data_IF_059627845163
#
_entry.id   IF_059627845163
#
_cell.length_a   1.000
_cell.length_b   1.000
_cell.length_c   1.000
_cell.angle_alpha   90.00
_cell.angle_beta   90.00
_cell.angle_gamma   90.00
#
_symmetry.space_group_name_H-M   'P 1'
#
loop_
_entity.id
_entity.type
_entity.pdbx_description
1 polymer ?
#
# COMPACT_ATOMS: atom_id res chain seq x y z
N UNK A 1 -11.70 5.00 -4.49
CA UNK A 1 -10.02 5.20 -4.33
C UNK A 1 -9.87 6.60 -3.89
N UNK A 2 -9.60 6.64 -2.47
CA UNK A 2 -9.49 7.72 -1.68
C UNK A 2 -7.65 8.15 -1.38
N UNK A 3 -6.63 7.78 -1.65
CA UNK A 3 -5.74 8.13 -1.64
C UNK A 3 -4.67 7.22 -2.55
N UNK A 4 -4.06 7.72 -3.05
CA UNK A 4 -2.55 6.98 -3.94
C UNK A 4 -0.95 7.43 -3.43
N UNK A 5 -0.05 6.84 -4.45
CA UNK A 5 1.83 6.62 -3.95
C UNK A 5 2.13 6.85 -5.48
N UNK A 6 2.41 7.30 -5.69
CA UNK A 6 3.61 7.32 -7.00
C UNK A 6 4.88 6.52 -6.54
N UNK A 7 5.00 5.44 -7.91
CA UNK A 7 5.91 4.34 -7.34
C UNK A 7 6.89 4.16 -7.84
N UNK A 8 7.62 5.06 -8.73
CA UNK A 8 8.27 5.58 -9.41
C UNK A 8 9.99 4.94 -9.64
N UNK A 9 10.86 4.26 -10.44
CA UNK A 9 11.86 3.90 -10.32
C UNK A 9 13.34 5.03 -10.16
N UNK A 10 14.45 4.43 -9.41
CA UNK A 10 14.97 5.76 -9.42
C UNK A 10 16.16 6.18 -10.74
N UNK A 11 15.66 5.50 -12.04
CA UNK A 11 16.91 5.33 -13.15
C UNK A 11 16.37 6.37 -14.05
N UNK A 12 17.80 6.60 -14.79
CA UNK A 12 17.18 7.80 -15.63
C UNK A 12 16.63 7.73 -16.67
N UNK A 13 16.60 6.34 -17.15
CA UNK A 13 16.00 6.04 -18.49
C UNK A 13 14.32 5.95 -18.38
N UNK A 14 13.74 4.87 -16.55
CA UNK A 14 12.64 4.82 -16.78
C UNK A 14 11.61 5.76 -16.11
N UNK A 15 12.36 6.81 -14.94
CA UNK A 15 12.41 8.28 -14.88
C UNK A 15 12.85 9.82 -15.28
N UNK A 16 13.19 10.26 -16.32
CA UNK A 16 14.02 11.37 -16.54
C UNK A 16 13.53 12.57 -15.37
N UNK A 17 14.42 13.34 -15.43
CA UNK A 17 14.01 14.52 -14.72
C UNK A 17 13.20 15.80 -15.26
N UNK A 18 13.20 15.32 -16.54
CA UNK A 18 11.49 16.14 -17.16
C UNK A 18 10.68 15.23 -16.84
N UNK A 19 10.57 14.17 -16.88
CA UNK A 19 9.03 12.91 -16.75
C UNK A 19 8.89 13.35 -14.89
N UNK A 20 9.77 13.12 -13.82
CA UNK A 20 9.78 13.78 -12.54
C UNK A 20 8.67 15.06 -12.56
N UNK A 21 9.83 16.23 -12.87
CA UNK A 21 8.82 17.21 -12.94
C UNK A 21 7.20 17.29 -13.06
N UNK A 22 6.80 16.59 -14.38
CA UNK A 22 5.63 16.95 -14.03
C UNK A 22 4.42 16.14 -13.47
N UNK A 23 5.45 15.01 -12.76
CA UNK A 23 4.89 13.57 -11.67
C UNK A 23 4.47 15.19 -10.69
N UNK A 24 5.84 15.58 -10.40
CA UNK A 24 5.49 16.84 -9.23
C UNK A 24 4.26 17.47 -9.27
N UNK A 25 4.18 17.96 -10.38
CA UNK A 25 3.29 18.77 -10.74
C UNK A 25 1.77 18.20 -10.33
N UNK A 26 1.48 17.10 -11.09
CA UNK A 26 0.82 16.54 -11.31
C UNK A 26 0.36 16.10 -10.06
N UNK A 27 0.80 15.20 -9.22
CA UNK A 27 0.82 15.27 -7.52
C UNK A 27 -0.09 16.29 -6.67
N UNK A 28 0.58 17.49 -6.87
CA UNK A 28 0.55 18.81 -6.60
C UNK A 28 -1.04 19.38 -6.96
N UNK A 29 -1.38 18.96 -8.18
CA UNK A 29 -2.66 19.25 -9.11
C UNK A 29 -3.64 18.24 -8.74
N UNK A 30 -3.47 17.19 -8.15
CA UNK A 30 -4.72 16.36 -8.06
C UNK A 30 -5.03 15.59 -6.54
N UNK A 31 -4.08 16.43 -5.69
CA UNK A 31 -4.27 16.72 -4.28
C UNK A 31 -5.95 17.18 -3.79
N UNK A 32 -6.71 17.21 -3.28
CA UNK A 32 -7.91 17.37 -3.43
C UNK A 32 -8.26 17.00 -2.15
N UNK A 33 -8.15 17.75 -0.86
CA UNK A 33 -8.37 17.47 0.33
C UNK A 33 -9.69 16.93 -0.15
N UNK A 34 -10.46 16.14 1.26
CA UNK A 34 -11.74 15.47 1.28
C UNK A 34 -11.92 14.65 0.23
N UNK A 35 -11.05 14.82 -0.91
CA UNK A 35 -11.73 13.83 -2.12
C UNK A 35 -10.52 13.32 -2.49
N UNK A 36 -9.22 13.46 -2.51
CA UNK A 36 -8.53 12.34 -3.36
C UNK A 36 -7.03 13.16 -2.63
N UNK A 37 -6.14 12.35 -1.45
CA UNK A 37 -4.82 12.02 -1.29
C UNK A 37 -3.78 11.93 -2.36
N UNK A 38 -2.92 12.41 -2.58
CA UNK A 38 -1.74 12.39 -3.64
C UNK A 38 -0.53 12.21 -2.77
N UNK A 39 0.15 10.90 -2.98
CA UNK A 39 1.60 11.46 -2.05
C UNK A 39 2.53 11.14 -3.21
N UNK A 40 3.35 11.81 -3.11
CA UNK A 40 5.17 11.94 -3.76
C UNK A 40 5.45 10.98 -3.88
N UNK A 41 6.06 9.57 -4.55
CA UNK A 41 6.16 8.60 -4.36
C UNK A 41 7.94 8.29 -5.08
N UNK A 42 8.46 7.57 -4.65
CA UNK A 42 9.56 6.96 -5.34
C UNK A 42 10.33 5.40 -5.09
N UNK A 43 10.11 4.11 -5.91
CA UNK A 43 11.01 2.72 -5.05
C UNK A 43 12.61 3.22 -5.32
N UNK A 44 12.93 2.75 -4.15
CA UNK A 44 14.64 2.40 -3.95
C UNK A 44 14.65 0.99 -4.28
N UNK A 45 15.40 0.67 -4.86
CA UNK A 45 16.57 -0.78 -4.72
C UNK A 45 17.60 -0.68 -4.52
N UNK A 46 17.96 -0.75 -2.73
CA UNK A 46 19.55 -0.79 -2.60
C UNK A 46 19.87 -2.16 -2.54
N UNK A 47 20.91 -2.62 -1.74
CA UNK A 47 21.61 -3.59 -1.07
C UNK A 47 20.23 -4.94 -0.91
N UNK A 48 20.80 -5.80 -1.32
CA UNK A 48 19.92 -6.55 -0.93
C UNK A 48 20.14 -7.34 0.30
N UNK A 49 19.26 -7.83 1.27
CA UNK A 49 19.47 -8.18 2.74
C UNK A 49 19.61 -6.93 3.65
N UNK A 50 20.95 -6.09 2.86
CA UNK A 50 20.74 -4.79 3.80
C UNK A 50 19.35 -3.55 3.21
N UNK A 51 19.00 -3.09 2.92
CA UNK A 51 18.10 -2.31 1.81
C UNK A 51 17.17 -3.10 1.48
N UNK A 52 17.28 -3.91 0.42
CA UNK A 52 16.24 -4.34 -0.48
C UNK A 52 14.88 -3.66 -1.24
N UNK A 53 13.95 -3.50 -1.44
CA UNK A 53 13.20 -2.76 -1.92
C UNK A 53 12.58 -1.70 -1.10
N UNK A 54 12.25 -0.21 -0.98
CA UNK A 54 11.39 0.26 -0.36
C UNK A 54 10.55 1.50 -1.45
N UNK A 55 9.56 1.91 -1.17
CA UNK A 55 8.89 2.83 -1.28
C UNK A 55 9.01 3.85 -0.16
N UNK A 56 9.46 4.88 -1.18
CA UNK A 56 9.50 5.97 -0.19
C UNK A 56 8.76 7.04 -0.44
N UNK A 57 8.21 7.65 0.53
CA UNK A 57 6.88 8.72 0.11
C UNK A 57 7.39 9.98 0.81
N UNK A 58 7.60 11.01 -0.04
CA UNK A 58 8.05 12.33 0.56
C UNK A 58 6.60 12.90 1.24
N UNK A 59 7.19 13.75 2.16
CA UNK A 59 5.72 13.95 2.77
C UNK A 59 5.46 15.92 2.67
N UNK A 60 6.82 16.52 1.49
CA UNK A 60 6.12 17.68 1.58
C UNK A 60 6.28 17.85 -0.30
N UNK A 61 5.66 18.74 -0.85
CA UNK A 61 6.02 18.84 -2.66
C UNK A 61 6.97 18.97 -2.80
N UNK A 62 7.15 19.40 -3.91
CA UNK A 62 8.67 20.03 -5.02
C UNK A 62 9.88 19.06 -4.77
N UNK A 63 9.73 17.77 -3.81
CA UNK A 63 11.24 16.81 -3.97
C UNK A 63 12.05 17.19 -5.44
N UNK A 64 13.39 16.83 -4.91
CA UNK A 64 14.26 16.24 -6.60
C UNK A 64 13.73 14.92 -6.07
N UNK A 65 14.10 14.13 -7.58
CA UNK A 65 13.98 12.52 -7.24
C UNK A 65 15.59 12.55 -6.60
N UNK A 66 15.40 11.38 -5.66
CA UNK A 66 16.76 10.73 -5.12
C UNK A 66 17.47 9.78 -6.07
N UNK A 67 19.17 9.88 -6.38
CA UNK A 67 19.40 8.82 -7.53
C UNK A 67 20.57 8.39 -6.95
N UNK A 68 20.57 7.12 -7.17
CA UNK A 68 22.16 6.31 -6.86
C UNK A 68 23.49 6.67 -7.39
N UNK A 69 23.38 7.68 -8.47
CA UNK A 69 24.22 8.53 -8.61
C UNK A 69 24.77 9.36 -8.34
N UNK A 70 23.81 10.01 -7.27
CA UNK A 70 24.02 11.03 -5.88
C UNK A 70 24.66 10.70 -5.19
N UNK A 71 26.10 11.10 -5.07
CA UNK A 71 27.01 10.57 -3.75
C UNK A 71 26.16 11.25 -2.01
N UNK A 72 25.70 11.79 -2.08
CA UNK A 72 24.79 12.14 -1.64
C UNK A 72 23.22 11.34 -0.77
N UNK A 73 23.06 10.33 -1.86
CA UNK A 73 21.88 10.00 -1.62
C UNK A 73 21.72 8.47 -2.18
N UNK A 74 23.35 7.79 -2.76
CA UNK A 74 23.43 6.86 -2.96
C UNK A 74 23.13 5.50 -2.09
N UNK A 75 22.90 5.71 -0.99
CA UNK A 75 22.27 4.12 -0.18
C UNK A 75 21.04 5.02 0.91
N UNK A 76 20.45 4.35 1.03
CA UNK A 76 19.21 4.41 2.44
C UNK A 76 19.66 4.91 4.11
N UNK A 77 21.19 4.52 3.85
CA UNK A 77 22.24 5.38 5.54
C UNK A 77 22.01 6.81 5.11
N UNK A 78 22.24 6.93 3.55
CA UNK A 78 22.84 8.55 3.31
C UNK A 78 21.81 9.24 3.45
N UNK A 79 20.44 8.51 2.58
CA UNK A 79 19.21 9.58 2.69
C UNK A 79 18.94 9.72 4.36
N UNK A 80 18.91 8.54 4.81
CA UNK A 80 18.28 8.77 6.17
C UNK A 80 19.50 9.70 7.13
N UNK A 81 20.12 10.22 6.95
CA UNK A 81 21.13 11.40 7.76
C UNK A 81 20.63 12.59 7.01
N UNK A 82 20.16 12.45 5.61
CA UNK A 82 20.24 14.13 5.18
C UNK A 82 18.77 14.20 4.92
N UNK A 83 17.75 13.87 5.24
CA UNK A 83 16.26 13.88 5.02
C UNK A 83 15.82 13.42 6.73
N UNK A 84 14.98 13.85 7.28
CA UNK A 84 14.27 13.86 8.19
C UNK A 84 13.28 12.86 7.93
N UNK A 85 12.96 11.97 9.38
CA UNK A 85 11.66 10.87 9.44
C UNK A 85 10.58 11.94 9.29
N UNK A 86 9.96 13.65 9.45
CA UNK A 86 9.38 14.27 8.73
C UNK A 86 8.84 14.49 7.74
N UNK A 87 10.18 14.59 7.19
CA UNK A 87 10.22 14.83 5.45
C UNK A 87 10.10 13.11 4.43
N UNK A 88 10.14 12.51 5.41
CA UNK A 88 10.51 10.90 4.29
C UNK A 88 9.81 9.75 5.52
N UNK A 89 8.89 8.88 4.42
CA UNK A 89 8.74 7.58 4.97
C UNK A 89 9.01 6.44 3.79
N UNK A 90 9.80 5.40 4.76
CA UNK A 90 10.12 4.43 4.27
C UNK A 90 8.91 3.31 3.97
N UNK A 91 8.70 2.39 3.06
CA UNK A 91 8.29 1.51 3.32
C UNK A 91 9.09 0.42 2.63
N UNK A 92 9.20 -0.45 3.51
CA UNK A 92 9.92 -1.66 3.00
C UNK A 92 8.69 -2.78 2.61
N UNK A 93 9.36 -2.66 1.19
CA UNK A 93 8.30 -3.60 0.35
C UNK A 93 8.68 -4.79 -0.40
N UNK A 94 8.15 -5.96 -1.01
CA UNK A 94 8.16 -6.98 -1.37
C UNK A 94 9.64 -7.55 -0.67
N UNK A 95 9.45 -7.57 0.56
CA UNK A 95 11.24 -8.26 1.34
C UNK A 95 10.88 -9.64 1.08
N UNK A 96 10.29 -10.47 0.95
CA UNK A 96 10.76 -11.86 0.34
C UNK A 96 11.09 -12.31 -1.00
N UNK A 97 11.24 -11.28 -2.00
CA UNK A 97 11.53 -11.07 -3.27
C UNK A 97 13.15 -12.26 -3.39
N UNK A 98 13.34 -12.81 -3.75
CA UNK A 98 14.88 -13.20 -3.88
C UNK A 98 15.73 -12.08 -4.46
N UNK A 99 14.95 -10.88 -5.64
CA UNK A 99 15.91 -9.53 -5.65
C UNK A 99 15.57 -8.34 -5.20
N UNK A 100 14.74 -8.55 -4.05
CA UNK A 100 14.50 -7.50 -3.60
C UNK A 100 14.58 -7.83 -1.56
N UNK A 101 15.27 -8.56 -1.49
CA UNK A 101 14.85 -9.14 0.27
C UNK A 101 15.21 -8.00 0.93
N UNK A 102 15.04 -7.87 1.94
CA UNK A 102 15.51 -7.36 3.25
C UNK A 102 15.08 -8.03 4.53
N UNK A 103 16.28 -8.43 5.83
CA UNK A 103 16.20 -9.20 6.67
C UNK A 103 15.91 -8.39 7.95
N UNK A 104 15.44 -7.24 7.79
CA UNK A 104 15.61 -6.15 9.32
C UNK A 104 16.32 -6.40 10.37
N UNK A 105 17.81 -6.81 9.99
CA UNK A 105 18.35 -6.32 11.14
C UNK A 105 18.92 -5.13 11.07
N UNK A 106 18.73 -4.14 10.05
CA UNK A 106 18.60 -2.55 10.25
C UNK A 106 17.69 -1.67 10.56
N UNK A 107 16.42 -2.66 10.74
CA UNK A 107 15.35 -1.82 11.30
C UNK A 107 15.17 -0.62 11.26
N UNK A 108 15.08 0.38 11.08
CA UNK A 108 14.82 1.99 11.32
C UNK A 108 13.23 2.50 11.77
N UNK A 109 13.10 2.27 12.82
CA UNK A 109 11.59 2.39 13.18
C UNK A 109 11.69 4.00 13.27
N UNK A 110 12.23 5.04 13.06
CA UNK A 110 11.85 6.42 12.82
C UNK A 110 11.61 6.35 11.28
N UNK A 111 11.87 5.87 10.45
CA UNK A 111 11.55 6.17 8.78
C UNK A 111 11.07 4.83 8.51
N UNK A 112 10.31 3.51 9.13
CA UNK A 112 9.97 2.74 8.88
C UNK A 112 8.86 2.38 9.44
N UNK A 113 7.69 3.05 9.29
CA UNK A 113 6.51 2.90 10.44
C UNK A 113 5.89 1.80 9.81
N UNK A 114 5.27 1.76 8.78
CA UNK A 114 4.63 0.47 7.85
C UNK A 114 5.69 -0.48 6.85
N UNK A 115 5.26 -1.73 6.74
CA UNK A 115 5.57 -2.24 5.44
C UNK A 115 5.00 -2.83 5.05
N UNK A 116 5.09 -3.14 3.58
CA UNK A 116 3.97 -3.99 2.57
C UNK A 116 4.32 -5.44 2.52
N UNK A 117 3.26 -5.94 3.04
CA UNK A 117 2.82 -6.78 3.68
C UNK A 117 2.16 -8.25 2.34
N UNK A 118 1.77 -7.65 1.24
CA UNK A 118 1.23 -8.22 0.38
C UNK A 118 1.12 -6.82 -0.92
N UNK A 119 1.26 -7.69 -2.60
CA UNK A 119 0.60 -7.25 -3.62
C UNK A 119 0.28 -7.79 -4.79
N UNK A 120 0.00 -7.11 -5.55
CA UNK A 120 -0.07 -8.72 -6.49
C UNK A 120 0.72 -9.36 -7.16
N UNK A 121 1.49 -9.51 -6.98
CA UNK A 121 3.12 -10.57 -7.38
C UNK A 121 3.29 -11.45 -5.70
N UNK A 122 2.42 -11.17 -4.70
CA UNK A 122 2.53 -12.27 -3.21
C UNK A 122 2.45 -11.74 -2.10
N UNK A 123 2.71 -11.97 -1.01
CA UNK A 123 2.60 -12.21 0.55
C UNK A 123 3.95 -11.99 0.86
N UNK A 124 4.48 -11.03 1.53
CA UNK A 124 6.18 -11.31 2.36
C UNK A 124 6.09 -11.84 3.61
N UNK A 125 4.81 -12.23 4.04
CA UNK A 125 4.72 -12.67 5.29
C UNK A 125 4.70 -13.83 5.95
N UNK A 126 5.02 -14.77 5.42
CA UNK A 126 5.62 -16.20 5.68
C UNK A 126 5.68 -16.71 3.95
N UNK A 127 6.64 -17.73 4.02
CA UNK A 127 6.80 -18.87 2.96
C UNK A 127 5.48 -19.58 2.68
N UNK A 128 5.38 -20.03 1.20
CA UNK A 128 4.71 -20.82 1.32
C UNK A 128 4.50 -22.12 2.08
N UNK A 129 5.80 -22.94 2.04
CA UNK A 129 5.46 -23.92 3.14
C UNK A 129 5.68 -23.85 4.35
N UNK A 130 5.56 -22.24 5.23
CA UNK A 130 5.05 -22.41 6.49
C UNK A 130 3.36 -21.74 6.50
N UNK A 131 2.72 -21.72 4.98
CA UNK A 131 0.99 -21.67 5.09
C UNK A 131 0.55 -20.72 4.40
N UNK A 132 1.58 -19.85 3.59
CA UNK A 132 1.35 -18.39 3.11
C UNK A 132 0.14 -19.24 1.49
N UNK A 133 -1.02 -18.28 1.83
CA UNK A 133 -2.17 -18.84 0.45
C UNK A 133 -1.98 -17.91 -0.47
N UNK A 134 -0.88 -16.77 -0.55
CA UNK A 134 -0.50 -15.76 -1.76
C UNK A 134 0.83 -15.80 -1.63
N UNK A 135 1.57 -17.12 -1.81
CA UNK A 135 3.18 -16.91 -1.77
C UNK A 135 3.69 -16.48 -3.55
N UNK A 136 4.83 -15.85 -3.04
CA UNK A 136 5.88 -15.09 -4.30
C UNK A 136 5.94 -16.26 -5.29
N UNK A 137 5.79 -16.33 -6.60
CA UNK A 137 6.24 -17.10 -7.23
C UNK A 137 7.05 -16.70 -9.00
N UNK A 138 6.74 -17.71 -9.67
CA UNK A 138 7.09 -17.04 -10.60
C UNK A 138 8.71 -16.99 -10.84
N UNK A 139 9.32 -15.57 -11.25
CA UNK A 139 10.77 -15.55 -12.00
C UNK A 139 11.69 -15.05 -10.81
N UNK A 140 11.43 -14.78 -9.61
CA UNK A 140 11.67 -14.15 -8.53
C UNK A 140 11.03 -15.38 -7.38
N UNK A 141 11.96 -15.92 -6.63
CA UNK A 141 12.03 -16.59 -5.87
C UNK A 141 11.88 -16.01 -4.22
N UNK A 142 10.49 -16.92 -3.18
CA UNK A 142 10.73 -16.66 -1.83
C UNK A 142 12.49 -16.55 -1.41
N UNK A 143 12.57 -15.89 -0.50
CA UNK A 143 13.79 -15.85 0.41
C UNK A 143 13.11 -15.42 1.62
N UNK A 144 13.22 -16.35 3.18
CA UNK A 144 12.43 -16.82 4.16
C UNK A 144 13.02 -15.46 5.26
N UNK A 145 14.50 -15.01 4.86
CA UNK A 145 15.07 -14.06 5.55
C UNK A 145 14.47 -12.78 5.50
N UNK A 146 13.36 -12.89 4.53
CA UNK A 146 12.96 -11.45 4.59
C UNK A 146 10.69 -11.21 5.11
N UNK A 147 10.93 -12.55 5.66
CA UNK A 147 9.83 -12.96 6.35
C UNK A 147 9.05 -11.88 7.09
N UNK A 148 7.92 -11.25 7.04
CA UNK A 148 7.40 -10.13 8.24
C UNK A 148 7.17 -10.57 9.63
N UNK A 149 6.36 -11.85 9.52
CA UNK A 149 6.64 -13.04 10.70
C UNK A 149 7.56 -12.73 11.36
N UNK A 150 8.72 -13.04 10.53
CA UNK A 150 10.33 -13.41 11.87
C UNK A 150 10.23 -12.14 12.07
N UNK A 151 10.20 -10.81 11.46
CA UNK A 151 10.76 -9.32 11.69
C UNK A 151 10.03 -9.17 12.71
N UNK A 152 9.13 -9.18 13.04
CA UNK A 152 7.74 -9.23 14.03
C UNK A 152 8.02 -10.47 15.36
N UNK A 153 8.71 -11.02 15.43
CA UNK A 153 8.90 -12.23 16.22
C UNK A 153 10.29 -11.77 16.60
N UNK A 154 11.40 -11.21 15.76
CA UNK A 154 12.59 -10.40 16.23
C UNK A 154 12.56 -9.37 16.97
N UNK A 155 11.36 -8.83 16.99
CA UNK A 155 11.13 -7.38 18.00
C UNK A 155 10.89 -6.15 17.05
N UNK A 156 10.57 -6.46 15.47
CA UNK A 156 10.30 -5.27 14.70
C UNK A 156 8.78 -4.85 15.01
N UNK A 157 8.91 -3.31 14.63
CA UNK A 157 7.43 -2.87 15.14
C UNK A 157 6.63 -1.93 14.13
N UNK A 158 6.07 -2.34 13.24
CA UNK A 158 5.50 -1.64 12.18
C UNK A 158 3.95 -1.63 12.06
N UNK A 159 3.21 -0.75 11.11
CA UNK A 159 1.74 -1.22 10.89
C UNK A 159 2.06 -1.95 9.27
N UNK A 160 0.91 -2.08 8.95
CA UNK A 160 0.59 -3.02 7.36
C UNK A 160 0.50 -1.99 6.43
N UNK A 161 0.52 -2.13 5.10
CA UNK A 161 0.59 -1.78 4.08
C UNK A 161 0.09 -2.90 2.65
N UNK A 162 -0.78 -2.82 2.10
CA UNK A 162 -0.67 -3.58 0.61
C UNK A 162 -0.71 -2.80 -0.51
N UNK A 163 0.31 -3.12 -1.32
CA UNK A 163 0.33 -2.49 -2.37
C UNK A 163 -0.11 -2.85 -3.79
N UNK A 164 -0.60 -2.11 -4.74
CA UNK A 164 -1.36 -2.66 -6.11
C UNK A 164 -0.07 -3.14 -7.13
N UNK A 165 -0.83 -3.13 -8.20
CA UNK A 165 0.11 -3.69 -9.23
C UNK A 165 1.45 -2.79 -9.90
N UNK A 166 2.44 -3.52 -9.95
CA UNK A 166 3.70 -2.45 -10.68
C UNK A 166 4.15 -3.68 -11.48
N UNK A 167 4.80 -3.29 -13.24
CA UNK A 167 5.19 -3.90 -13.99
C UNK A 167 6.11 -3.33 -14.37
N UNK A 168 6.98 -3.06 -13.43
CA UNK A 168 8.36 -2.13 -13.96
C UNK A 168 9.26 -2.51 -12.75
N UNK A 169 10.90 -1.96 -13.37
CA UNK A 169 11.92 -2.07 -12.51
C UNK A 169 11.93 -4.12 -12.34
N UNK A 170 12.58 -4.14 -10.90
CA UNK A 170 12.15 -5.74 -10.54
C UNK A 170 11.17 -6.27 -10.77
N UNK A 171 9.64 -5.81 -10.88
CA UNK A 171 8.34 -6.61 -11.06
C UNK A 171 8.80 -6.49 -12.56
N UNK A 172 8.97 -6.07 -13.78
CA UNK A 172 9.11 -6.34 -15.01
C UNK A 172 8.98 -7.70 -15.92
N UNK A 173 10.27 -8.56 -14.74
CA UNK A 173 9.95 -10.26 -15.04
C UNK A 173 8.89 -10.97 -14.79
N UNK A 174 8.28 -10.06 -13.69
CA UNK A 174 6.61 -10.80 -13.55
C UNK A 174 5.27 -10.83 -14.78
N UNK A 175 5.35 -8.90 -15.38
CA UNK A 175 4.36 -8.65 -16.31
C UNK A 175 4.96 -9.50 -17.59
N UNK A 176 6.12 -10.03 -17.83
CA UNK A 176 6.48 -10.91 -19.23
C UNK A 176 6.41 -12.43 -18.97
N UNK A 177 6.21 -12.75 -17.65
CA UNK A 177 6.26 -14.45 -17.64
C UNK A 177 4.45 -14.69 -17.36
N UNK A 178 4.74 -15.83 -17.70
CA UNK A 178 3.10 -16.35 -17.48
C UNK A 178 2.16 -16.70 -15.73
N UNK A 179 2.88 -15.86 -15.34
CA UNK A 179 2.78 -16.02 -13.28
C UNK A 179 1.30 -15.77 -13.52
N UNK A 180 0.19 -16.45 -12.91
CA UNK A 180 -0.64 -15.74 -12.47
C UNK A 180 -0.52 -14.30 -11.56
N UNK A 181 -1.48 -13.14 -11.89
CA UNK A 181 -0.82 -11.88 -10.81
C UNK A 181 -2.15 -12.69 -9.91
N UNK A 182 -2.23 -12.04 -8.85
CA UNK A 182 -3.24 -12.22 -7.50
C UNK A 182 -4.16 -10.54 -7.68
N UNK A 183 -4.78 -10.41 -6.92
CA UNK A 183 -5.69 -9.28 -6.93
C UNK A 183 -4.98 -8.44 -6.29
N UNK A 184 -4.91 -7.54 -7.08
CA UNK A 184 -4.16 -6.02 -6.55
C UNK A 184 -4.57 -5.92 -4.97
N UNK A 185 -3.05 -5.33 -4.21
CA UNK A 185 -3.50 -5.06 -2.58
C UNK A 185 -4.14 -3.28 -2.06
N UNK A 186 -4.98 -3.48 -1.64
CA UNK A 186 -5.49 -2.17 -0.70
C UNK A 186 -5.20 -2.28 0.63
N UNK A 187 -4.66 -0.86 0.81
CA UNK A 187 -4.71 -0.59 2.09
C UNK A 187 -6.03 0.25 2.77
N UNK A 188 -6.35 0.41 3.83
CA UNK A 188 -6.75 0.67 4.49
C UNK A 188 -6.54 1.77 5.46
N UNK A 189 -6.89 2.73 5.64
CA UNK A 189 -5.76 3.58 6.75
C UNK A 189 -6.90 4.64 7.58
N UNK A 190 -6.50 4.17 8.72
CA UNK A 190 -7.96 4.78 10.12
C UNK A 190 -7.14 6.46 10.50
N UNK A 191 -8.15 7.29 9.87
CA UNK A 191 -7.41 8.35 9.66
C UNK A 191 -8.42 9.62 10.55
N UNK A 192 -7.67 10.81 11.16
CA UNK A 192 -8.91 11.90 11.36
C UNK A 192 -10.02 12.36 10.71
N UNK A 193 -9.17 12.68 9.42
CA UNK A 193 -9.57 13.30 7.95
C UNK A 193 -9.31 12.73 6.63
N UNK A 194 -9.84 13.06 6.10
CA UNK A 194 -9.47 12.62 4.02
C UNK A 194 -8.29 13.78 4.11
N UNK A 195 -7.47 14.28 4.61
CA UNK A 195 -6.41 15.48 4.39
C UNK A 195 -4.95 14.30 4.26
N UNK A 196 -4.05 15.15 3.09
CA UNK A 196 -2.61 14.37 3.50
C UNK A 196 -2.16 14.51 4.83
N UNK A 197 -1.88 15.30 5.99
CA UNK A 197 -1.44 15.18 7.00
C UNK A 197 -2.64 14.35 8.14
N UNK A 198 -3.52 14.27 7.70
CA UNK A 198 -4.60 12.93 8.45
C UNK A 198 -4.21 11.52 8.00
N UNK A 199 -4.24 11.11 6.80
CA UNK A 199 -3.94 9.96 5.98
C UNK A 199 -2.11 9.58 6.56
N UNK A 200 -1.07 10.40 6.50
CA UNK A 200 0.35 10.23 6.52
C UNK A 200 0.16 10.11 8.22
N UNK A 201 -0.54 11.03 9.20
CA UNK A 201 -0.50 10.31 10.52
C UNK A 201 -1.30 9.03 10.93
N UNK A 202 -2.27 8.91 10.09
CA UNK A 202 -2.31 7.29 9.87
C UNK A 202 -1.21 6.23 10.05
N UNK A 203 -0.87 6.17 9.01
CA UNK A 203 0.30 5.71 8.46
C UNK A 203 1.56 5.69 9.27
N UNK A 204 1.88 6.89 9.78
CA UNK A 204 2.86 6.75 11.44
C UNK A 204 2.64 6.28 12.60
N UNK A 205 1.78 6.24 12.94
CA UNK A 205 0.83 6.06 13.98
C UNK A 205 -0.86 4.94 14.64
N UNK A 206 -0.81 4.35 13.08
CA UNK A 206 -1.62 3.79 13.33
C UNK A 206 -1.95 3.05 14.57
N UNK A 207 -1.54 2.01 15.41
CA UNK A 207 -1.06 1.44 16.20
C UNK A 207 -1.80 2.06 17.78
N UNK A 208 -3.22 2.82 17.48
CA UNK A 208 -4.03 3.35 18.72
C UNK A 208 -4.07 4.90 18.73
N UNK A 209 -5.25 5.78 18.42
CA UNK A 209 -5.81 6.49 19.29
C UNK A 209 -7.49 7.32 18.52
N UNK A 210 -8.47 7.09 19.17
CA UNK A 210 -9.19 7.75 19.02
C UNK A 210 -9.78 8.33 17.54
N UNK A 211 -10.32 7.32 16.37
CA UNK A 211 -10.52 7.68 15.23
C UNK A 211 -12.05 7.75 14.87
N UNK A 212 -12.23 8.17 13.52
CA UNK A 212 -14.03 8.38 12.89
C UNK A 212 -14.38 7.85 11.90
N UNK A 213 -13.12 7.85 10.75
CA UNK A 213 -13.07 6.88 9.83
C UNK A 213 -12.16 6.15 9.25
N UNK A 214 -12.38 4.71 8.27
CA UNK A 214 -11.73 4.44 7.34
C UNK A 214 -11.57 4.85 6.11
N UNK A 215 -10.30 4.43 6.16
CA UNK A 215 -9.90 4.60 4.13
C UNK A 215 -9.26 3.62 3.62
N UNK A 216 -10.10 3.77 1.92
CA UNK A 216 -9.32 2.69 1.44
C UNK A 216 -8.39 3.18 0.08
N UNK A 217 -7.33 2.76 -0.05
CA UNK A 217 -6.81 2.98 -1.52
C UNK A 217 -5.79 1.68 -2.23
N UNK A 218 -5.89 1.83 -3.38
CA UNK A 218 -5.02 1.32 -4.31
C UNK A 218 -3.73 1.94 -4.67
N UNK A 219 -2.58 1.18 -5.13
CA UNK A 219 -1.40 1.97 -5.32
C UNK A 219 -1.80 1.48 -7.15
N UNK A 220 -1.92 2.52 -8.11
CA UNK A 220 -2.11 2.45 -9.71
C UNK A 220 -0.79 3.38 -10.33
N UNK A 221 -0.79 2.77 -11.10
CA UNK A 221 0.25 3.37 -12.07
C UNK A 221 -0.07 5.00 -12.61
N UNK A 222 1.06 5.94 -12.90
CA UNK A 222 0.51 7.43 -13.59
C UNK A 222 1.14 6.78 -15.16
N UNK A 223 -0.09 6.78 -16.24
CA UNK A 223 0.14 6.77 -17.34
C UNK A 223 0.42 8.26 -17.87
N UNK A 224 1.48 9.07 -18.14
CA UNK A 224 0.72 10.12 -18.60
C UNK A 224 -0.06 9.80 -20.01
N UNK A 225 -0.98 10.63 -20.33
CA UNK A 225 -1.56 9.93 -21.40
C UNK A 225 -3.29 9.52 -21.23
N UNK A 226 -3.75 9.57 -20.41
CA UNK A 226 -5.37 9.71 -20.52
C UNK A 226 -6.08 10.38 -19.45
N UNK A 227 -6.91 11.65 -19.38
CA UNK A 227 -8.14 12.30 -18.26
C UNK A 227 -8.91 11.27 -17.64
N UNK A 228 -9.13 10.88 -16.54
CA UNK A 228 -10.33 10.16 -15.92
C UNK A 228 -11.67 10.81 -15.91
N UNK A 229 -13.12 10.28 -16.32
CA UNK A 229 -13.66 11.47 -15.87
C UNK A 229 -14.82 10.42 -15.04
N UNK A 230 -15.49 10.93 -14.05
CA UNK A 230 -15.77 10.84 -12.77
C UNK A 230 -17.20 11.43 -12.86
N UNK A 231 -18.36 10.50 -12.66
CA UNK A 231 -19.97 10.82 -12.25
C UNK A 231 -20.21 10.82 -10.32
N UNK A 232 -21.20 11.73 -10.30
CA UNK A 232 -21.62 11.81 -8.60
C UNK A 232 -22.78 11.66 -8.52
N UNK A 233 -23.67 10.81 -8.09
CA UNK A 233 -25.15 10.63 -7.48
C UNK A 233 -24.94 10.76 -5.95
N UNK A 234 -25.37 11.65 -5.37
CA UNK A 234 -25.88 11.66 -3.72
C UNK A 234 -27.43 11.55 -3.66
N UNK A 235 -27.99 10.86 -2.42
CA UNK A 235 -29.18 11.09 -2.13
C UNK A 235 -29.14 11.01 -0.55
N UNK A 236 -29.67 11.51 0.19
CA UNK A 236 -29.57 11.56 1.72
C UNK A 236 -30.43 10.95 2.38
N UNK A 237 -29.82 10.49 3.59
CA UNK A 237 -30.70 9.79 4.67
C UNK A 237 -30.53 10.10 5.98
N UNK A 238 -31.17 10.41 7.31
CA UNK A 238 -31.82 10.73 8.43
C UNK A 238 -30.58 9.80 9.42
N UNK A 239 -30.02 10.43 10.41
CA UNK A 239 -29.11 10.24 11.57
C UNK A 239 -28.20 10.31 11.51
N UNK A 240 -27.26 11.20 10.42
CA UNK A 240 -26.02 11.56 10.82
C UNK A 240 -24.72 10.73 10.38
N UNK A 241 -25.43 9.62 9.78
CA UNK A 241 -23.77 8.45 9.18
C UNK A 241 -24.10 8.96 7.28
N UNK A 242 -23.34 9.35 6.79
CA UNK A 242 -22.94 9.43 5.68
C UNK A 242 -22.44 8.52 5.15
N UNK A 243 -23.37 7.68 4.33
CA UNK A 243 -23.39 6.50 3.44
C UNK A 243 -22.47 7.32 2.18
N UNK A 244 -21.57 6.11 1.47
CA UNK A 244 -20.94 6.26 0.20
C UNK A 244 -20.96 5.13 -0.82
N UNK A 245 -22.34 5.44 -1.11
CA UNK A 245 -22.24 4.02 -2.30
C UNK A 245 -21.11 4.73 -3.72
N UNK A 246 -20.83 3.54 -4.14
CA UNK A 246 -19.90 3.64 -5.34
C UNK A 246 -20.01 2.17 -5.93
N UNK A 247 -20.78 2.50 -7.10
CA UNK A 247 -20.50 1.26 -8.55
C UNK A 247 -19.74 1.98 -9.08
N UNK A 248 -19.11 1.50 -9.52
CA UNK A 248 -17.63 1.27 -10.16
C UNK A 248 -17.98 0.39 -11.84
N UNK A 249 -18.36 0.84 -13.15
CA UNK A 249 -17.68 0.02 -14.16
C UNK A 249 -16.70 0.28 -14.96
N UNK A 250 -15.67 -0.64 -14.63
CA UNK A 250 -14.39 -0.23 -15.50
C UNK A 250 -13.84 -0.58 -16.61
N UNK A 251 -14.05 0.49 -17.62
CA UNK A 251 -13.67 -0.15 -18.49
C UNK A 251 -12.05 -0.06 -19.09
N UNK A 252 -11.65 -1.23 -18.08
CA UNK A 252 -10.18 -1.44 -18.64
C UNK A 252 -10.39 -2.58 -18.65
N UNK A 253 -9.66 -3.50 -19.95
CA UNK A 253 -9.83 -4.68 -20.37
C UNK A 253 -9.38 -5.83 -19.58
N UNK A 254 -10.14 -6.62 -19.24
CA UNK A 254 -10.89 -8.27 -18.86
C UNK A 254 -10.35 -7.86 -17.18
N UNK A 255 -10.53 -7.37 -16.50
CA UNK A 255 -10.30 -8.13 -14.85
C UNK A 255 -11.88 -8.76 -14.41
N UNK A 256 -11.87 -9.39 -13.97
CA UNK A 256 -12.90 -10.47 -13.29
C UNK A 256 -13.40 -9.34 -12.18
N UNK A 257 -14.63 -9.40 -11.40
CA UNK A 257 -15.39 -8.86 -10.26
C UNK A 257 -14.76 -9.00 -9.22
N UNK A 258 -14.31 -8.43 -8.20
CA UNK A 258 -14.01 -8.17 -6.64
C UNK A 258 -15.01 -9.06 -6.02
N UNK A 259 -14.00 -10.69 -5.76
CA UNK A 259 -14.77 -11.65 -5.29
C UNK A 259 -14.58 -11.62 -3.76
N UNK A 260 -13.51 -11.06 -3.27
CA UNK A 260 -13.40 -11.26 -1.51
C UNK A 260 -12.75 -9.96 -1.04
N UNK A 261 -12.89 -9.32 -0.14
CA UNK A 261 -12.65 -8.40 1.09
C UNK A 261 -11.82 -8.95 2.14
N UNK A 262 -11.26 -9.03 2.44
CA UNK A 262 -10.31 -9.40 3.96
C UNK A 262 -9.99 -8.14 4.54
N UNK A 263 -10.80 -7.74 5.63
CA UNK A 263 -10.42 -6.94 6.84
C UNK A 263 -9.53 -7.74 8.01
N UNK A 264 -8.61 -6.66 8.32
CA UNK A 264 -7.71 -7.75 9.39
C UNK A 264 -7.41 -6.43 10.49
N UNK A 265 -7.65 -6.83 11.37
CA UNK A 265 -7.91 -6.37 12.99
C UNK A 265 -6.67 -6.46 13.39
N UNK A 266 -5.82 -6.26 14.32
CA UNK A 266 -4.81 -6.49 15.44
C UNK A 266 -5.92 -6.14 16.65
N UNK A 267 -5.86 -7.10 17.52
CA UNK A 267 -6.46 -7.42 18.47
C UNK A 267 -5.72 -7.77 19.82
N UNK A 268 -5.71 -6.33 21.12
CA UNK A 268 -4.68 -6.75 21.83
C UNK A 268 -2.99 -6.85 21.30
N UNK A 269 -2.03 -5.99 20.86
CA UNK A 269 -0.69 -6.22 21.16
C UNK A 269 -0.32 -7.85 20.54
N UNK A 270 -1.07 -8.88 20.41
CA UNK A 270 -0.94 -10.42 20.16
C UNK A 270 -1.53 -11.22 19.36
N UNK A 271 -2.76 -10.46 18.90
CA UNK A 271 -3.67 -11.16 17.98
C UNK A 271 -3.48 -10.71 16.58
N UNK A 272 -3.85 -11.19 15.51
CA UNK A 272 -4.33 -11.02 14.72
C UNK A 272 -5.92 -11.62 14.16
N UNK A 273 -6.84 -10.72 14.09
CA UNK A 273 -8.01 -11.69 13.30
C UNK A 273 -8.36 -11.15 11.95
N UNK A 274 -8.51 -11.81 11.09
CA UNK A 274 -8.70 -11.96 9.42
C UNK A 274 -10.17 -12.03 9.23
N UNK A 275 -11.14 -10.87 8.81
CA UNK A 275 -12.52 -11.04 8.34
C UNK A 275 -12.28 -11.17 6.90
N UNK A 276 -12.83 -12.42 6.65
CA UNK A 276 -13.04 -12.80 5.07
C UNK A 276 -14.17 -12.84 4.60
N UNK A 277 -14.79 -11.91 3.61
CA UNK A 277 -15.97 -11.48 3.44
C UNK A 277 -16.04 -11.93 2.13
N UNK A 278 -16.41 -12.97 1.13
CA UNK A 278 -17.02 -13.17 0.22
C UNK A 278 -17.88 -12.63 -0.42
N UNK A 279 -17.86 -12.49 -1.83
CA UNK A 279 -18.71 -11.85 -2.69
C UNK A 279 -19.16 -13.03 -3.55
N UNK A 280 -20.37 -13.51 -3.73
CA UNK A 280 -20.27 -15.05 -4.35
C UNK A 280 -21.11 -14.41 -5.29
N UNK A 281 -22.31 -13.10 -5.91
CA UNK A 281 -22.63 -13.04 -6.99
C UNK A 281 -22.90 -11.96 -7.21
N UNK A 282 -22.50 -11.47 -8.45
CA UNK A 282 -22.88 -10.20 -9.20
C UNK A 282 -24.17 -9.63 -9.29
N UNK A 283 -24.93 -10.54 -9.20
CA UNK A 283 -26.77 -9.74 -9.09
C UNK A 283 -26.94 -9.37 -7.62
N UNK A 284 -26.06 -9.54 -6.62
CA UNK A 284 -26.56 -9.41 -5.54
C UNK A 284 -25.72 -8.18 -4.65
N UNK A 285 -26.61 -6.70 -5.14
CA UNK A 285 -25.95 -5.42 -4.89
C UNK A 285 -26.98 -5.05 -3.53
N UNK A 286 -27.47 -5.77 -3.28
CA UNK A 286 -28.26 -6.01 -2.12
C UNK A 286 -27.73 -6.74 -0.86
N UNK A 287 -26.37 -7.57 -0.98
CA UNK A 287 -25.39 -7.94 0.47
C UNK A 287 -25.18 -7.40 1.58
N UNK A 288 -25.41 -6.33 1.79
CA UNK A 288 -25.22 -5.25 3.01
C UNK A 288 -25.51 -5.88 3.87
N UNK A 289 -26.99 -6.40 4.64
CA UNK A 289 -27.12 -7.15 5.24
C UNK A 289 -26.82 -8.01 5.88
N UNK A 290 -25.84 -8.62 5.05
CA UNK A 290 -24.90 -9.79 5.70
C UNK A 290 -23.94 -9.65 6.28
N UNK A 291 -23.26 -7.78 6.14
CA UNK A 291 -22.06 -7.70 6.44
C UNK A 291 -22.51 -6.63 7.55
N UNK A 292 -23.47 -6.34 7.63
CA UNK A 292 -24.00 -5.18 9.19
C UNK A 292 -24.16 -6.79 10.44
N UNK A 293 -24.57 -7.87 10.04
CA UNK A 293 -25.04 -8.64 10.82
C UNK A 293 -23.65 -9.34 11.42
N UNK A 294 -22.16 -9.43 10.49
CA UNK A 294 -21.52 -10.19 10.50
C UNK A 294 -20.45 -9.47 11.20
N UNK A 295 -20.59 -7.89 10.84
CA UNK A 295 -19.64 -7.31 11.69
C UNK A 295 -20.18 -6.92 13.14
N UNK A 296 -21.42 -6.56 13.36
CA UNK A 296 -22.23 -6.58 14.78
C UNK A 296 -22.15 -7.85 15.87
N UNK A 297 -21.69 -9.01 14.93
CA UNK A 297 -21.43 -10.41 15.48
C UNK A 297 -20.04 -10.10 16.29
N UNK A 298 -19.36 -10.05 15.18
CA UNK A 298 -18.18 -9.95 15.65
C UNK A 298 -17.72 -8.56 16.47
N UNK A 299 -18.56 -7.52 16.20
CA UNK A 299 -17.92 -6.61 17.96
C UNK A 299 -18.93 -7.29 19.15
N UNK A 300 -20.11 -8.03 19.23
CA UNK A 300 -20.48 -8.13 20.44
C UNK A 300 -19.63 -9.78 20.79
N UNK A 301 -19.00 -10.70 20.11
CA UNK A 301 -18.50 -11.46 21.12
C UNK A 301 -16.72 -10.70 21.27
N UNK A 302 -16.72 -9.56 21.02
CA UNK A 302 -15.24 -8.64 21.07
C UNK A 302 -15.39 -8.23 22.69
N UNK A 303 -16.27 -8.22 22.79
CA UNK A 303 -16.97 -6.95 24.26
C UNK A 303 -17.83 -8.39 25.58
N UNK A 304 -17.28 -9.44 25.16
CA UNK A 304 -17.34 -10.48 26.43
C UNK A 304 -15.75 -11.43 26.53
#
# INVERSE_FOLDING_TARGET
MQFYATSCFDSEEETPSAAWKTIVSQIAEFNEDERFTAFLGLQWLGTLKEEGLRELIFTKDNKNILRKKDLRSNSLKKIYKTLSSKDLLAIPSFTMGSESVYDFKDFNEEFEKVVEIYNAWGSSEMSSKEGNLRPISGPVKENPEGSIQKALLSGCRFGFVAGGLDDRGIYSKFFDSNQKQYSQGLSAIIAKDQKFSGILFGLRHGKGSSVRELMCSMNIKTLACDPMKTFLISNPMRNGVSRLDYVWDSYISQTYPLSNIGIFYLINNTSVAALQVSITDSSSLYAASNVEDALSEVMTNLNT
#
